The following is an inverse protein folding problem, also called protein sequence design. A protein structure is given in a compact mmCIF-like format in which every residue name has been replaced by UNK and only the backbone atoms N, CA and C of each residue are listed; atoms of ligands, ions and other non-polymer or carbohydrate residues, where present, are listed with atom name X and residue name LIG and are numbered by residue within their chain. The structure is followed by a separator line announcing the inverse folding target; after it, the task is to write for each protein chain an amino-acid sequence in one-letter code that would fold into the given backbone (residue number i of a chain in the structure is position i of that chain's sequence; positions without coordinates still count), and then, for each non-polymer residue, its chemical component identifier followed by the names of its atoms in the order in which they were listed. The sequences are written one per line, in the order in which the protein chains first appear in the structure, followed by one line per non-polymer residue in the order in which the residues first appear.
data_IF_060633097217
#
_entry.id   IF_060633097217
#
_cell.length_a   1.000
_cell.length_b   1.000
_cell.length_c   1.000
_cell.angle_alpha   90.00
_cell.angle_beta   90.00
_cell.angle_gamma   90.00
#
_symmetry.space_group_name_H-M   'P 1'
#
loop_
_entity.id
_entity.type
_entity.pdbx_description
1 polymer ?
#
# COMPACT_ATOMS: atom_id res chain seq x y z
N UNK A 1 34.39 1.83 -8.13
CA UNK A 1 33.19 2.03 -8.02
C UNK A 1 33.01 2.81 -9.11
N UNK A 2 31.63 3.08 -10.31
CA UNK A 2 31.48 3.57 -11.21
C UNK A 2 31.14 5.01 -11.00
N UNK A 3 31.44 6.30 -11.76
CA UNK A 3 30.88 7.45 -10.90
C UNK A 3 29.58 7.74 -10.94
N UNK A 4 28.71 7.03 -11.25
CA UNK A 4 27.43 6.90 -11.40
C UNK A 4 26.58 6.61 -10.16
N UNK A 5 27.35 5.35 -9.90
CA UNK A 5 26.62 5.11 -8.48
C UNK A 5 27.26 5.80 -7.30
N UNK A 6 28.75 6.31 -6.91
CA UNK A 6 29.10 7.03 -6.09
C UNK A 6 27.61 8.34 -5.99
N UNK A 7 27.90 9.33 -6.93
CA UNK A 7 26.92 10.11 -7.03
C UNK A 7 25.56 9.85 -6.27
N UNK A 8 25.14 8.56 -6.95
CA UNK A 8 23.44 8.45 -6.58
C UNK A 8 23.28 8.25 -4.63
N UNK A 9 24.68 7.46 -3.82
CA UNK A 9 24.77 7.38 -2.88
C UNK A 9 24.72 8.59 -1.83
N UNK A 10 25.58 9.30 -2.88
CA UNK A 10 25.93 10.82 -1.76
C UNK A 10 24.52 11.80 -2.48
N UNK A 11 23.65 11.39 -3.01
CA UNK A 11 22.49 12.83 -3.41
C UNK A 11 21.47 11.70 -2.63
N UNK A 12 21.52 10.24 -2.47
CA UNK A 12 20.60 9.89 -0.97
C UNK A 12 21.10 9.99 0.58
N UNK A 13 22.31 10.45 0.40
CA UNK A 13 22.78 10.52 2.02
C UNK A 13 22.24 11.73 1.74
N UNK A 14 22.53 13.04 0.95
CA UNK A 14 22.27 14.30 1.02
C UNK A 14 20.97 14.71 1.38
N UNK A 15 19.75 13.73 0.31
CA UNK A 15 18.89 13.69 0.79
C UNK A 15 17.94 13.77 1.91
N UNK A 16 18.54 12.32 2.75
CA UNK A 16 17.72 11.65 4.37
C UNK A 16 18.62 12.89 4.97
N UNK A 17 20.04 14.08 5.26
CA UNK A 17 20.55 14.51 5.77
C UNK A 17 19.12 15.89 5.81
N UNK A 18 18.47 16.24 4.70
CA UNK A 18 18.20 17.24 4.51
C UNK A 18 16.52 16.99 4.74
N UNK A 19 15.85 16.03 4.53
CA UNK A 19 14.35 15.72 5.31
C UNK A 19 13.67 16.47 5.61
N UNK A 20 14.28 16.56 7.32
CA UNK A 20 13.72 17.58 8.09
C UNK A 20 13.97 19.38 8.13
N UNK A 21 15.43 19.07 7.51
CA UNK A 21 16.00 20.83 7.12
C UNK A 21 15.64 21.60 6.48
N UNK A 22 15.78 20.78 4.84
CA UNK A 22 15.53 21.60 4.07
C UNK A 22 14.42 20.58 3.20
N UNK A 23 13.34 19.99 3.04
CA UNK A 23 12.58 19.02 2.46
C UNK A 23 12.77 19.30 0.62
N UNK A 24 12.59 20.78 0.03
CA UNK A 24 12.52 21.15 -1.05
C UNK A 24 13.74 20.51 -1.65
N UNK A 25 14.97 20.83 -0.94
CA UNK A 25 16.21 20.34 -1.49
C UNK A 25 16.34 18.97 -1.38
N UNK A 26 16.03 18.11 -0.30
CA UNK A 26 16.17 16.83 -0.15
C UNK A 26 15.18 16.65 -1.10
N UNK A 27 14.03 16.55 -2.06
CA UNK A 27 13.42 16.22 -2.76
C UNK A 27 13.83 16.24 -4.00
N UNK A 28 14.43 17.67 -4.73
CA UNK A 28 15.68 17.51 -5.45
C UNK A 28 16.68 16.76 -5.95
N UNK A 29 17.07 16.03 -4.43
CA UNK A 29 18.04 15.16 -4.32
C UNK A 29 17.81 13.82 -4.78
N UNK A 30 16.69 13.52 -4.42
CA UNK A 30 15.61 12.18 -4.50
C UNK A 30 15.79 12.23 -5.89
N UNK A 31 15.28 13.26 -6.88
CA UNK A 31 14.42 13.23 -8.14
C UNK A 31 16.39 13.34 -8.74
N UNK A 32 17.25 13.82 -8.83
CA UNK A 32 18.15 13.72 -9.50
C UNK A 32 18.74 12.20 -9.07
N UNK A 33 18.46 11.63 -8.20
CA UNK A 33 18.72 10.12 -7.75
C UNK A 33 18.12 9.17 -8.29
N UNK A 34 16.73 9.19 -8.61
CA UNK A 34 15.75 8.36 -8.94
C UNK A 34 16.35 8.65 -10.62
N UNK A 35 16.42 10.06 -11.53
CA UNK A 35 16.37 10.19 -12.72
C UNK A 35 17.59 8.92 -12.97
N UNK A 36 18.72 9.18 -12.39
CA UNK A 36 19.97 8.49 -12.74
C UNK A 36 20.06 6.68 -12.63
N UNK A 37 19.10 6.24 -11.62
CA UNK A 37 18.58 4.69 -11.45
C UNK A 37 17.84 4.05 -12.70
N UNK A 38 17.09 5.19 -13.33
CA UNK A 38 16.19 4.91 -14.79
C UNK A 38 17.42 4.39 -15.72
N UNK A 39 18.62 5.24 -15.45
CA UNK A 39 19.40 5.02 -16.92
C UNK A 39 20.55 3.85 -16.01
N UNK A 40 20.68 3.20 -15.14
CA UNK A 40 21.40 2.15 -14.80
C UNK A 40 20.84 0.66 -14.93
N UNK A 41 21.31 0.22 -15.65
CA UNK A 41 21.06 -1.66 -15.94
C UNK A 41 21.38 -2.16 -14.37
N UNK A 42 20.48 -2.97 -14.40
CA UNK A 42 20.58 -3.89 -13.08
C UNK A 42 20.13 -3.28 -11.53
N UNK A 43 19.36 -2.42 -11.44
CA UNK A 43 19.32 -1.24 -10.52
C UNK A 43 18.26 -0.70 -9.66
N UNK A 44 16.83 -2.28 -9.77
CA UNK A 44 15.49 -2.22 -10.19
C UNK A 44 15.25 -2.16 -8.44
N UNK A 45 16.12 -2.94 -7.69
CA UNK A 45 16.52 -2.62 -6.06
C UNK A 45 16.40 -1.50 -5.53
N UNK A 46 17.12 -0.76 -6.15
CA UNK A 46 17.53 0.52 -5.95
C UNK A 46 16.71 1.67 -6.15
N UNK A 47 16.21 1.41 -7.36
CA UNK A 47 15.05 2.09 -8.03
C UNK A 47 13.75 2.13 -6.86
N UNK A 48 13.60 1.01 -7.10
CA UNK A 48 12.08 1.01 -5.79
C UNK A 48 12.39 1.77 -4.62
N UNK A 49 13.63 1.32 -4.17
CA UNK A 49 13.33 1.88 -2.63
C UNK A 49 13.68 3.88 -2.69
N UNK A 50 14.43 4.34 -4.04
CA UNK A 50 14.55 5.73 -3.91
C UNK A 50 13.05 5.69 -4.58
N UNK A 51 12.22 5.34 -5.22
CA UNK A 51 10.82 5.59 -5.67
C UNK A 51 9.87 5.96 -4.49
N UNK A 52 9.88 4.69 -3.96
CA UNK A 52 9.17 4.62 -2.52
C UNK A 52 9.51 6.19 -1.49
N UNK A 53 10.93 6.75 -1.22
CA UNK A 53 11.29 7.54 -0.85
C UNK A 53 10.80 8.88 -1.45
N UNK A 54 11.21 8.88 -2.62
CA UNK A 54 10.95 10.40 -4.01
C UNK A 54 8.90 10.04 -3.57
N UNK A 55 8.29 9.38 -3.74
CA UNK A 55 6.49 9.22 -3.48
C UNK A 55 6.23 9.27 -2.10
N UNK A 56 7.18 9.43 -1.15
CA UNK A 56 6.92 9.00 0.18
C UNK A 56 6.77 11.26 0.51
N UNK A 57 8.16 11.83 0.01
CA UNK A 57 8.19 13.06 0.16
C UNK A 57 7.34 14.13 -1.09
N UNK A 58 6.78 13.39 -2.21
CA UNK A 58 5.69 14.25 -3.11
C UNK A 58 4.31 14.21 -2.10
N UNK A 59 4.12 12.87 -1.57
CA UNK A 59 2.96 12.40 -0.60
C UNK A 59 2.78 13.65 0.48
N UNK A 60 3.97 13.88 1.34
CA UNK A 60 4.11 14.68 2.62
C UNK A 60 4.07 16.60 2.20
N UNK A 61 4.48 16.42 0.58
CA UNK A 61 4.29 17.41 -0.30
C UNK A 61 2.95 18.33 -0.72
N UNK A 62 2.30 17.34 -0.46
CA UNK A 62 0.26 17.05 -1.28
C UNK A 62 0.68 17.20 -2.81
N UNK A 63 1.90 16.35 -2.90
CA UNK A 63 1.92 16.43 -4.47
C UNK A 63 1.35 14.89 -5.20
N UNK A 64 0.29 14.33 -4.75
CA UNK A 64 -0.20 13.25 -4.86
C UNK A 64 -0.48 12.81 -6.48
N UNK A 65 -0.10 13.38 -7.23
CA UNK A 65 -0.24 12.91 -8.58
C UNK A 65 1.35 12.47 -8.88
N UNK A 66 2.08 13.12 -8.41
CA UNK A 66 3.81 13.05 -8.61
C UNK A 66 3.83 11.69 -7.96
N UNK A 67 3.48 11.58 -7.12
CA UNK A 67 3.68 10.31 -5.73
C UNK A 67 3.17 9.20 -6.84
N UNK A 68 1.69 9.10 -7.10
CA UNK A 68 1.72 8.21 -8.09
C UNK A 68 2.20 7.30 -9.16
N UNK A 69 2.39 8.76 -9.80
CA UNK A 69 3.41 8.54 -11.58
C UNK A 69 4.74 7.96 -11.29
N UNK A 70 5.24 8.32 -9.84
CA UNK A 70 6.78 7.96 -10.04
C UNK A 70 6.23 6.28 -9.36
N UNK A 71 5.38 5.96 -8.49
CA UNK A 71 5.51 4.67 -8.07
C UNK A 71 4.88 3.13 -9.51
N UNK A 72 3.14 4.34 -9.86
CA UNK A 72 3.46 2.91 -11.50
C UNK A 72 4.65 2.89 -12.06
N UNK A 73 5.78 4.53 -12.39
CA UNK A 73 7.10 3.89 -13.18
C UNK A 73 7.64 3.08 -12.32
N UNK A 74 8.06 2.79 -11.16
CA UNK A 74 8.60 1.81 -10.39
C UNK A 74 7.78 0.16 -10.59
N UNK A 75 6.49 0.20 -10.66
CA UNK A 75 5.74 -1.00 -10.97
C UNK A 75 6.21 -1.40 -12.20
N UNK A 76 6.02 -0.49 -12.83
CA UNK A 76 6.17 -0.79 -14.51
C UNK A 76 7.51 -0.94 -15.31
N UNK A 77 8.30 -0.85 -14.99
CA UNK A 77 9.88 -0.72 -15.15
C UNK A 77 10.26 -2.40 -14.64
N UNK A 78 9.87 -3.26 -15.93
CA UNK A 78 10.34 -4.41 -16.33
C UNK A 78 10.89 -5.71 -15.11
N UNK A 79 9.82 -5.57 -14.00
CA UNK A 79 9.92 -6.35 -12.90
C UNK A 79 11.05 -6.18 -12.02
N UNK A 80 10.87 -5.06 -10.74
CA UNK A 80 10.80 -5.49 -9.33
C UNK A 80 10.17 -7.22 -9.50
N UNK A 81 10.90 -8.44 -9.97
CA UNK A 81 10.59 -9.60 -10.01
C UNK A 81 9.44 -9.95 -8.98
N UNK A 82 7.96 -10.76 -9.28
CA UNK A 82 7.20 -10.56 -8.93
C UNK A 82 7.51 -11.10 -7.68
N UNK A 83 8.50 -11.23 -7.32
CA UNK A 83 9.16 -11.78 -5.96
C UNK A 83 9.67 -11.22 -4.68
N UNK A 84 10.15 -9.93 -5.55
CA UNK A 84 10.88 -8.71 -5.22
C UNK A 84 10.18 -8.63 -3.79
N UNK A 85 10.68 -8.41 -2.68
CA UNK A 85 10.03 -7.87 -1.39
C UNK A 85 9.81 -6.50 -1.51
N UNK A 86 10.31 -5.66 -2.13
CA UNK A 86 9.88 -4.38 -2.77
C UNK A 86 8.18 -4.29 -3.39
N UNK A 87 7.43 -5.29 -3.78
CA UNK A 87 6.48 -5.30 -4.67
C UNK A 87 4.81 -4.59 -3.89
N UNK A 88 4.94 -5.70 -2.73
CA UNK A 88 4.43 -5.15 -1.44
C UNK A 88 4.04 -3.92 -0.96
N UNK A 89 5.72 -3.02 -0.35
CA UNK A 89 5.23 -1.97 -0.06
C UNK A 89 5.04 -0.73 -0.98
N UNK A 90 5.33 -0.93 -2.36
CA UNK A 90 5.16 -0.09 -3.49
C UNK A 90 3.33 -0.20 -3.86
N UNK A 91 3.14 -1.08 -3.99
CA UNK A 91 1.44 -1.68 -3.95
C UNK A 91 1.08 -0.99 -2.62
N UNK A 92 1.22 -1.26 -1.47
CA UNK A 92 0.61 -0.79 -0.45
C UNK A 92 0.75 1.06 -0.16
N UNK A 93 1.61 1.71 -0.61
CA UNK A 93 2.08 3.00 -0.87
C UNK A 93 0.88 3.53 -2.08
N UNK A 94 0.80 2.67 -3.44
CA UNK A 94 0.08 2.75 -4.44
C UNK A 94 -1.28 2.95 -3.91
N UNK A 95 -1.72 1.80 -2.91
CA UNK A 95 -3.26 2.00 -2.63
C UNK A 95 -3.95 2.98 -1.81
N UNK A 96 -2.86 3.22 -0.87
CA UNK A 96 -3.08 4.21 -0.01
C UNK A 96 -3.13 5.68 -0.57
N UNK A 97 -2.09 6.25 -1.90
CA UNK A 97 -2.74 7.32 -2.16
C UNK A 97 -4.09 7.75 -3.00
N UNK A 98 -3.93 6.24 -4.03
CA UNK A 98 -5.44 6.16 -4.96
C UNK A 98 -6.64 6.20 -3.89
N UNK A 99 -6.34 5.46 -2.32
CA UNK A 99 -7.71 5.86 -1.58
C UNK A 99 -8.13 7.19 -1.03
N UNK A 100 -6.90 7.79 -0.64
CA UNK A 100 -7.26 9.08 -0.62
C UNK A 100 -7.40 10.34 -1.38
N UNK A 101 -6.96 9.74 -3.20
CA UNK A 101 -7.52 10.14 -4.04
C UNK A 101 -9.53 10.23 -4.56
N UNK A 102 -9.58 9.31 -3.67
CA UNK A 102 -11.24 8.54 -3.81
C UNK A 102 -10.95 7.79 -5.38
N UNK A 103 -10.04 7.67 -5.88
CA UNK A 103 -9.87 6.48 -6.59
C UNK A 103 -9.90 4.94 -6.40
N UNK A 104 -11.30 4.38 -5.52
CA UNK A 104 -11.44 3.24 -4.90
C UNK A 104 -10.94 2.03 -5.65
N UNK A 105 -10.94 2.16 -6.89
CA UNK A 105 -11.04 1.18 -7.80
C UNK A 105 -9.81 0.39 -7.90
N UNK A 106 -9.07 1.35 -8.38
CA UNK A 106 -7.30 1.70 -8.31
C UNK A 106 -6.63 1.23 -7.32
N UNK A 107 -7.14 1.65 -5.95
CA UNK A 107 -6.70 0.93 -5.21
C UNK A 107 -6.76 -0.62 -4.63
N UNK A 108 -7.89 -0.69 -4.98
CA UNK A 108 -8.50 -2.57 -4.74
C UNK A 108 -7.62 -3.26 -5.89
N UNK A 109 -7.33 -3.11 -7.16
CA UNK A 109 -6.43 -3.49 -7.74
C UNK A 109 -5.13 -3.53 -7.18
N UNK A 110 -4.34 -2.54 -6.52
CA UNK A 110 -3.20 -2.84 -5.71
C UNK A 110 -3.59 -3.80 -4.43
N UNK A 111 -4.51 -3.31 -4.02
CA UNK A 111 -4.53 -4.22 -2.54
C UNK A 111 -4.87 -5.93 -2.93
N UNK A 112 -5.24 -6.13 -3.90
CA UNK A 112 -5.39 -7.49 -4.57
C UNK A 112 -4.38 -8.29 -5.13
N UNK A 113 -3.17 -7.48 -5.90
CA UNK A 113 -1.83 -7.73 -5.93
C UNK A 113 -0.99 -8.29 -4.75
N UNK A 114 -1.22 -7.16 -3.60
CA UNK A 114 -0.51 -7.72 -2.43
C UNK A 114 -1.07 -9.13 -1.65
N UNK A 115 -2.91 -8.96 -1.59
CA UNK A 115 -3.43 -10.10 -1.14
C UNK A 115 -2.54 -11.57 -1.81
N UNK A 116 -2.61 -11.54 -2.90
CA UNK A 116 -1.65 -12.49 -3.93
C UNK A 116 -0.74 -12.99 -3.68
N UNK A 117 0.01 -12.17 -3.26
CA UNK A 117 1.32 -12.15 -2.86
C UNK A 117 1.52 -13.08 -1.30
N UNK A 118 0.93 -12.25 -0.29
CA UNK A 118 0.72 -12.56 1.10
C UNK A 118 0.40 -14.41 1.08
N UNK A 119 -0.74 -14.46 0.01
CA UNK A 119 -1.46 -15.62 0.06
C UNK A 119 -0.31 -16.72 -0.66
N UNK A 120 0.65 -16.56 -1.32
CA UNK A 120 1.41 -17.18 -2.13
C UNK A 120 2.85 -17.58 -1.18
N UNK A 121 3.36 -16.17 -0.26
CA UNK A 121 4.03 -16.71 1.22
C UNK A 121 3.44 -16.89 2.47
N UNK A 122 2.18 -17.43 2.02
CA UNK A 122 1.60 -17.66 3.20
C UNK A 122 1.74 -17.93 4.42
N UNK A 123 1.44 -16.31 4.22
CA UNK A 123 1.56 -15.18 5.54
C UNK A 123 -0.06 -15.05 6.08
N UNK A 124 -0.64 -15.85 7.13
CA UNK A 124 -1.87 -15.20 6.99
C UNK A 124 -2.23 -14.27 7.77
N UNK A 125 -1.65 -14.09 8.48
CA UNK A 125 -1.95 -13.03 9.72
C UNK A 125 -1.98 -11.45 8.72
N UNK A 126 -0.88 -11.05 7.40
CA UNK A 126 -1.17 -10.23 6.88
C UNK A 126 -2.06 -10.34 5.63
N UNK A 127 -2.61 -11.31 5.37
CA UNK A 127 -3.47 -11.49 4.79
C UNK A 127 -4.85 -11.12 5.25
N UNK A 128 -5.20 -11.63 5.96
CA UNK A 128 -6.24 -11.12 7.02
C UNK A 128 -6.54 -9.70 6.75
N UNK A 129 -5.14 -8.79 7.21
CA UNK A 129 -4.82 -6.97 7.22
C UNK A 129 -5.37 -6.90 5.68
N UNK A 130 -5.01 -7.02 4.65
CA UNK A 130 -4.78 -6.73 3.63
C UNK A 130 -6.74 -7.12 2.91
N UNK A 131 -7.08 -8.26 3.35
CA UNK A 131 -8.88 -8.45 3.38
C UNK A 131 -9.56 -7.75 4.01
N UNK A 132 -9.34 -6.92 5.09
CA UNK A 132 -10.04 -5.62 6.11
C UNK A 132 -10.27 -5.32 4.83
N UNK A 133 -8.75 -4.55 4.27
CA UNK A 133 -8.78 -3.30 3.85
C UNK A 133 -9.39 -3.65 2.47
N UNK A 134 -9.39 -4.43 1.72
CA UNK A 134 -10.46 -5.01 0.71
C UNK A 134 -11.61 -4.73 0.48
N UNK A 135 -12.77 -4.99 1.85
CA UNK A 135 -13.45 -5.04 2.27
C UNK A 135 -14.06 -3.46 2.60
N UNK A 136 -13.03 -3.03 3.32
CA UNK A 136 -13.45 -1.38 3.43
C UNK A 136 -13.22 -0.78 2.03
N UNK A 137 -12.65 -1.25 1.14
CA UNK A 137 -12.51 -0.56 -0.40
C UNK A 137 -13.78 -1.02 -1.45
N UNK A 138 -14.42 -2.12 -0.70
CA UNK A 138 -15.91 -2.35 -1.52
C UNK A 138 -17.02 -1.31 -1.10
N UNK A 139 -16.67 -1.36 0.38
CA UNK A 139 -17.45 -0.12 1.38
C UNK A 139 -17.42 0.90 0.38
N UNK A 140 -16.22 1.56 0.40
CA UNK A 140 -16.47 2.68 -0.52
C UNK A 140 -16.89 2.89 -1.80
N UNK A 141 -16.37 1.77 -2.47
CA UNK A 141 -17.82 1.42 -3.69
C UNK A 141 -18.78 1.16 -3.36
N UNK A 142 -19.95 1.36 -2.50
CA UNK A 142 -21.17 0.50 -2.37
C UNK A 142 -21.54 -0.83 -2.42
N UNK A 143 -20.41 -1.30 -3.13
CA UNK A 143 -20.43 -3.17 -3.02
C UNK A 143 -20.29 -3.78 -1.88
N UNK A 144 -21.56 -3.56 -0.66
CA UNK A 144 -21.31 -3.76 0.50
C UNK A 144 -22.06 -5.28 0.63
N UNK A 145 -22.37 -6.45 -0.16
CA UNK A 145 -21.82 -7.90 -0.33
C UNK A 145 -20.53 -8.22 -0.52
N UNK A 146 -19.88 -7.79 -1.34
CA UNK A 146 -17.94 -8.11 -1.57
C UNK A 146 -17.62 -7.58 -0.11
N UNK A 147 -17.45 -6.35 0.31
CA UNK A 147 -17.05 -5.69 0.90
C UNK A 147 -17.25 -6.81 2.72
N UNK A 148 -18.60 -7.51 2.97
CA UNK A 148 -18.80 -8.79 3.71
C UNK A 148 -18.12 -9.67 3.85
N UNK A 149 -18.33 -9.98 2.25
CA UNK A 149 -17.28 -11.09 2.49
C UNK A 149 -16.19 -11.41 2.38
N UNK A 150 -15.14 -10.33 1.72
CA UNK A 150 -13.55 -9.94 2.52
C UNK A 150 -13.29 -10.10 3.80
N UNK A 151 -14.18 -9.47 4.54
CA UNK A 151 -14.34 -9.03 5.57
C UNK A 151 -14.61 -10.74 6.80
N UNK A 152 -15.60 -11.54 6.29
CA UNK A 152 -15.50 -12.37 6.94
C UNK A 152 -14.45 -13.83 5.99
N UNK A 153 -13.96 -13.93 4.87
CA UNK A 153 -12.75 -14.26 4.99
C UNK A 153 -11.54 -14.20 5.90
N UNK A 154 -11.82 -12.49 5.97
CA UNK A 154 -10.13 -11.87 7.29
C UNK A 154 -10.40 -12.62 8.79
N UNK A 155 -11.93 -12.65 9.18
CA UNK A 155 -12.84 -12.54 10.57
C UNK A 155 -12.01 -14.28 10.97
N UNK A 156 -12.13 -15.01 9.61
CA UNK A 156 -12.17 -16.72 9.23
C UNK A 156 -10.69 -16.70 9.89
N UNK A 157 -9.52 -16.21 9.11
CA UNK A 157 -8.00 -16.54 9.22
C UNK A 157 -7.87 -15.89 10.44
N UNK A 158 -8.29 -14.55 11.47
CA UNK A 158 -8.45 -14.19 12.64
C UNK A 158 -8.64 -14.99 13.60
N UNK A 159 -9.41 -15.86 13.40
CA UNK A 159 -10.22 -17.10 14.50
C UNK A 159 -9.10 -18.32 14.52
N UNK A 160 -8.73 -18.43 12.95
CA UNK A 160 -7.78 -19.52 12.92
C UNK A 160 -6.49 -19.18 13.91
N UNK A 161 -6.00 -17.79 13.84
CA UNK A 161 -4.73 -17.76 15.08
C UNK A 161 -4.96 -16.92 15.79
N UNK A 162 -6.25 -17.27 16.76
CA UNK A 162 -6.65 -16.76 17.75
C UNK A 162 -6.63 -15.30 18.18
N UNK A 163 -6.57 -14.71 17.04
CA UNK A 163 -6.29 -13.34 17.31
C UNK A 163 -7.48 -12.32 17.46
N UNK A 164 -7.81 -12.35 19.06
CA UNK A 164 -9.24 -11.71 19.51
C UNK A 164 -9.27 -10.00 19.38
N UNK A 165 -8.32 -9.26 18.96
CA UNK A 165 -7.98 -7.96 18.84
C UNK A 165 -8.75 -7.82 17.31
N UNK A 166 -8.07 -8.51 16.49
CA UNK A 166 -8.34 -8.58 14.87
C UNK A 166 -10.10 -9.37 14.87
N UNK A 167 -10.50 -10.26 15.66
CA UNK A 167 -11.41 -10.81 15.21
C UNK A 167 -12.54 -9.12 15.74
N UNK A 168 -12.52 -8.92 16.55
CA UNK A 168 -13.62 -7.75 17.05
C UNK A 168 -13.89 -6.26 15.68
N UNK A 169 -12.64 -6.41 15.26
CA UNK A 169 -12.02 -5.60 13.97
C UNK A 169 -12.90 -6.07 12.94
N UNK A 170 -12.62 -7.38 12.64
CA UNK A 170 -13.67 -7.61 11.33
C UNK A 170 -14.84 -7.71 11.96
N UNK A 171 -15.56 -8.22 13.03
CA UNK A 171 -16.89 -7.83 13.06
C UNK A 171 -17.25 -6.51 13.31
N UNK A 172 -16.56 -5.68 13.66
CA UNK A 172 -17.28 -4.47 13.32
C UNK A 172 -16.95 -4.00 12.16
N UNK A 173 -16.15 -4.06 10.96
CA UNK A 173 -16.52 -4.00 9.93
C UNK A 173 -17.55 -4.61 9.03
N UNK A 174 -18.02 -5.70 9.65
CA UNK A 174 -19.10 -6.23 8.36
C UNK A 174 -20.40 -6.05 9.21
N UNK A 175 -20.19 -5.49 10.56
CA UNK A 175 -21.72 -4.80 11.32
C UNK A 175 -21.50 -3.68 10.25
N UNK A 176 -20.53 -2.94 10.25
CA UNK A 176 -20.83 -1.71 9.25
C UNK A 176 -21.67 -1.69 7.75
N UNK A 177 -20.75 -2.48 7.11
CA UNK A 177 -21.57 -2.64 5.87
C UNK A 177 -22.96 -3.06 6.29
N UNK A 178 -23.40 -4.09 6.92
CA UNK A 178 -25.13 -4.02 7.06
C UNK A 178 -25.77 -3.18 7.62
N UNK A 179 -25.00 -2.03 8.55
CA UNK A 179 -25.55 -0.79 8.93
C UNK A 179 -26.00 0.01 7.32
N UNK A 180 -24.67 0.25 6.49
CA UNK A 180 -24.78 0.73 5.27
C UNK A 180 -26.04 0.22 4.11
N UNK A 181 -26.04 -1.19 4.32
CA UNK A 181 -26.75 -1.38 3.68
C UNK A 181 -28.55 -2.11 3.95
N UNK A 182 -28.79 -1.35 5.01
CA UNK A 182 -29.82 -0.84 5.42
C UNK A 182 -30.75 -2.26 6.03
N UNK A 183 -29.91 -2.87 6.67
CA UNK A 183 -30.00 -4.44 7.14
C UNK A 183 -29.77 -4.53 8.41
N UNK A 184 -30.18 -3.29 9.70
CA UNK A 184 -30.04 -3.22 10.51
C UNK A 184 -30.37 -4.38 11.61
N UNK A 185 -30.77 -5.19 11.92
CA UNK A 185 -30.68 -6.01 12.68
C UNK A 185 -29.97 -7.31 12.44
N UNK A 186 -29.35 -7.64 11.38
CA UNK A 186 -28.07 -8.16 11.41
C UNK A 186 -26.78 -7.04 11.84
N UNK A 187 -26.86 -6.17 11.66
CA UNK A 187 -25.12 -5.21 12.10
C UNK A 187 -25.68 -5.38 13.70
N UNK A 188 -26.29 -4.81 14.18
CA UNK A 188 -26.64 -5.37 15.75
C UNK A 188 -25.83 -6.38 16.16
N UNK A 189 -26.00 -7.53 15.52
CA UNK A 189 -25.96 -8.79 15.95
C UNK A 189 -23.97 -8.79 15.45
N UNK A 190 -23.73 -8.00 14.81
CA UNK A 190 -21.95 -8.44 14.43
C UNK A 190 -21.25 -7.05 15.81
N UNK A 191 -22.04 -5.81 15.39
CA UNK A 191 -21.24 -4.94 16.42
C UNK A 191 -21.21 -5.05 18.09
N UNK A 192 -22.26 -5.66 18.39
CA UNK A 192 -21.89 -6.50 19.98
C UNK A 192 -20.78 -7.33 20.28
N UNK A 193 -20.22 -8.25 18.89
CA UNK A 193 -19.33 -9.06 19.03
C UNK A 193 -18.01 -8.76 19.07
N UNK A 194 -17.90 -7.23 18.45
CA UNK A 194 -16.76 -6.69 18.41
C UNK A 194 -16.22 -5.40 19.80
#
# INVERSE_FOLDING_TARGET
MNNGQQKINSLREQAESLMTIDPANALQSLEEAFLLLTKEPDSEKSLAECGLQLATAYHNSREDLKAVKIITQCLDEKAIAENSKLNIPLNEFAAEIYSGLGQHDKALEHLLKIASSYTSVKDKSKLGHILNKIGETHKMLSEYAEAIAQHERALKIFEELDNKEQIAVSNYYIGNCYNWADELDIAYNYLIKG
#
